data_IF_317510091904
#
_entry.id   IF_317510091904
#
_cell.length_a   1.000
_cell.length_b   1.000
_cell.length_c   1.000
_cell.angle_alpha   90.00
_cell.angle_beta   90.00
_cell.angle_gamma   90.00
#
_symmetry.space_group_name_H-M   'P 1'
#
loop_
_entity.id
_entity.type
_entity.pdbx_description
1 polymer ?
#
# COMPACT_ATOMS: atom_id res chain seq x y z
N UNK A 1 48.76 -36.45 22.23
CA UNK A 1 47.70 -34.98 22.10
C UNK A 1 46.46 -35.84 21.97
N UNK A 2 46.10 -36.64 21.14
CA UNK A 2 44.60 -37.11 20.88
C UNK A 2 44.49 -38.24 22.10
N UNK A 3 45.18 -39.24 22.25
CA UNK A 3 45.01 -40.00 22.65
C UNK A 3 44.66 -39.57 24.45
N UNK A 4 45.52 -38.98 24.82
CA UNK A 4 45.57 -38.33 25.81
C UNK A 4 43.58 -37.36 26.64
N UNK A 5 43.50 -37.15 25.61
CA UNK A 5 41.82 -36.38 25.40
C UNK A 5 40.92 -37.69 25.27
N UNK A 6 40.99 -38.96 24.81
CA UNK A 6 41.13 -40.14 24.96
C UNK A 6 39.63 -39.51 22.93
N UNK A 7 40.19 -38.89 22.25
CA UNK A 7 39.06 -38.62 21.10
C UNK A 7 40.47 -39.02 19.70
N UNK A 8 39.50 -38.96 18.49
CA UNK A 8 40.30 -39.32 17.36
C UNK A 8 41.46 -38.50 16.71
N UNK A 9 42.91 -38.22 16.23
CA UNK A 9 43.46 -37.06 15.36
C UNK A 9 42.79 -36.46 14.93
N UNK A 10 41.41 -36.83 13.91
CA UNK A 10 40.81 -36.44 13.26
C UNK A 10 39.89 -35.14 14.02
N UNK A 11 39.84 -35.18 15.13
CA UNK A 11 39.25 -34.44 15.87
C UNK A 11 39.48 -32.96 15.96
N UNK A 12 40.73 -32.54 15.57
CA UNK A 12 41.21 -31.50 16.18
C UNK A 12 41.50 -30.25 14.68
N UNK A 13 41.02 -31.01 13.55
CA UNK A 13 41.23 -30.87 12.33
C UNK A 13 39.22 -30.07 12.18
N UNK A 14 38.64 -31.27 12.88
CA UNK A 14 37.13 -30.63 12.91
C UNK A 14 36.60 -29.68 14.11
N UNK A 15 37.80 -29.34 15.02
CA UNK A 15 37.61 -28.14 15.91
C UNK A 15 38.28 -27.14 15.37
N UNK A 16 39.03 -27.16 14.59
CA UNK A 16 39.75 -25.76 13.76
C UNK A 16 41.05 -25.43 14.55
N UNK A 17 41.69 -26.25 15.13
CA UNK A 17 42.90 -25.92 16.01
C UNK A 17 44.33 -26.29 15.34
N UNK A 18 44.59 -25.19 14.74
CA UNK A 18 45.93 -24.91 13.78
C UNK A 18 46.92 -25.98 14.44
N UNK A 19 48.14 -26.99 13.84
CA UNK A 19 49.18 -26.99 14.35
C UNK A 19 50.41 -26.41 14.11
N UNK A 20 50.98 -26.17 15.65
CA UNK A 20 51.91 -25.39 15.35
C UNK A 20 53.20 -26.14 14.45
N UNK A 21 53.56 -27.08 14.26
CA UNK A 21 54.38 -27.27 13.30
C UNK A 21 53.80 -28.81 12.71
N UNK A 22 53.79 -29.13 11.28
CA UNK A 22 53.94 -30.19 11.17
C UNK A 22 55.32 -31.11 10.67
N UNK A 23 55.72 -32.41 10.64
CA UNK A 23 57.16 -32.65 10.50
C UNK A 23 56.45 -34.61 10.04
N UNK A 24 56.79 -34.57 8.86
CA UNK A 24 56.00 -35.77 8.25
C UNK A 24 54.51 -36.01 8.77
N UNK A 25 54.08 -36.98 8.97
CA UNK A 25 52.84 -37.59 9.28
C UNK A 25 52.45 -37.08 10.27
N UNK A 26 53.11 -36.63 10.91
CA UNK A 26 52.57 -35.77 12.48
C UNK A 26 52.42 -34.47 12.44
N UNK A 27 51.74 -34.02 13.26
CA UNK A 27 51.01 -32.98 13.68
C UNK A 27 51.04 -32.25 15.13
N UNK A 28 51.88 -31.32 15.46
CA UNK A 28 52.20 -30.98 17.04
C UNK A 28 51.01 -29.49 17.00
N UNK A 29 50.68 -29.81 18.64
CA UNK A 29 49.58 -28.95 18.92
C UNK A 29 50.11 -28.81 20.30
N UNK A 30 50.35 -27.50 20.61
CA UNK A 30 50.13 -26.87 22.14
C UNK A 30 49.18 -26.89 22.80
N UNK A 31 49.34 -27.64 23.80
CA UNK A 31 48.07 -28.08 25.11
C UNK A 31 47.20 -27.02 24.90
N UNK A 32 47.91 -25.74 25.37
CA UNK A 32 47.38 -24.52 25.70
C UNK A 32 46.16 -24.34 24.81
N UNK A 33 46.51 -23.87 23.37
CA UNK A 33 45.71 -23.91 22.00
C UNK A 33 44.20 -24.83 22.07
N UNK A 34 44.66 -25.76 21.85
CA UNK A 34 43.73 -26.90 22.44
C UNK A 34 42.71 -26.43 23.29
N UNK A 35 43.12 -26.74 24.24
CA UNK A 35 42.43 -26.06 25.64
C UNK A 35 41.60 -24.64 25.60
N UNK A 36 42.02 -23.69 25.14
CA UNK A 36 41.67 -22.27 24.93
C UNK A 36 40.30 -22.67 24.05
N UNK A 37 40.73 -22.92 22.94
CA UNK A 37 39.49 -23.70 22.05
C UNK A 37 38.43 -24.05 22.35
N UNK A 38 38.66 -25.21 23.35
CA UNK A 38 37.63 -25.60 24.08
C UNK A 38 36.62 -25.06 25.07
N UNK A 39 37.45 -24.33 25.94
CA UNK A 39 36.93 -23.40 26.75
C UNK A 39 36.25 -22.39 26.03
N UNK A 40 36.47 -21.45 25.43
CA UNK A 40 35.62 -20.96 23.87
C UNK A 40 34.41 -21.18 23.61
N UNK A 41 34.59 -22.55 23.05
CA UNK A 41 33.46 -23.59 22.86
C UNK A 41 32.57 -23.80 24.11
N UNK A 42 32.88 -24.27 25.22
CA UNK A 42 32.07 -24.07 26.05
C UNK A 42 31.14 -23.18 26.43
N UNK A 43 31.90 -22.05 26.67
CA UNK A 43 31.70 -20.50 26.97
C UNK A 43 30.80 -20.26 25.66
N UNK A 44 30.69 -20.26 24.69
CA UNK A 44 29.87 -20.47 23.83
C UNK A 44 28.36 -21.00 23.89
N UNK A 45 28.76 -22.45 24.14
CA UNK A 45 27.52 -23.09 24.78
C UNK A 45 26.80 -22.78 25.83
N UNK A 46 27.03 -21.68 26.64
CA UNK A 46 26.60 -21.51 27.74
C UNK A 46 25.85 -19.97 27.69
N UNK A 47 26.61 -19.36 26.83
CA UNK A 47 25.92 -17.97 26.66
C UNK A 47 24.76 -17.90 25.78
N UNK A 48 23.05 -17.79 26.50
CA UNK A 48 22.07 -17.55 25.89
C UNK A 48 21.96 -16.89 24.68
N UNK A 49 21.41 -17.56 23.78
CA UNK A 49 21.11 -17.15 22.00
C UNK A 49 20.74 -16.61 21.93
N UNK A 50 21.53 -14.92 21.79
CA UNK A 50 21.61 -13.55 21.88
C UNK A 50 22.42 -12.78 21.42
N UNK A 51 23.80 -13.05 21.35
CA UNK A 51 24.62 -12.12 21.28
C UNK A 51 25.72 -12.23 20.03
N UNK A 52 25.02 -12.93 18.93
CA UNK A 52 25.42 -12.78 17.40
C UNK A 52 24.31 -12.25 16.33
N UNK A 53 24.53 -11.38 16.14
CA UNK A 53 23.70 -10.39 15.17
C UNK A 53 23.00 -10.88 14.19
N UNK A 54 21.90 -11.68 14.86
CA UNK A 54 21.18 -12.41 14.07
C UNK A 54 20.02 -12.97 14.27
N UNK A 55 19.53 -12.51 15.92
CA UNK A 55 18.05 -13.50 16.42
C UNK A 55 17.02 -12.72 15.37
N UNK A 56 16.24 -13.53 15.45
CA UNK A 56 14.69 -13.79 14.46
C UNK A 56 13.93 -12.63 16.01
N UNK A 57 13.74 -12.00 16.18
CA UNK A 57 13.17 -11.02 17.24
C UNK A 57 11.88 -12.08 17.86
N UNK A 58 12.04 -12.21 19.09
CA UNK A 58 11.05 -13.37 19.98
C UNK A 58 9.65 -12.91 19.81
N UNK A 59 9.55 -11.95 19.25
CA UNK A 59 8.01 -11.22 19.64
C UNK A 59 7.34 -11.09 17.67
N UNK A 60 8.55 -12.08 16.86
CA UNK A 60 7.97 -11.67 15.58
C UNK A 60 6.54 -11.99 15.12
N UNK A 61 6.16 -13.50 15.67
CA UNK A 61 5.38 -14.26 15.54
C UNK A 61 3.73 -13.07 16.08
N UNK A 62 3.85 -12.50 17.56
CA UNK A 62 2.83 -11.42 17.99
C UNK A 62 2.93 -10.09 17.16
N UNK A 63 3.82 -9.73 16.34
CA UNK A 63 4.25 -8.85 15.28
C UNK A 63 3.37 -8.99 14.50
N UNK A 64 3.54 -9.85 13.53
CA UNK A 64 2.53 -10.80 12.71
C UNK A 64 1.68 -10.88 12.45
N UNK A 65 1.37 -11.45 13.93
CA UNK A 65 -0.42 -11.51 14.57
C UNK A 65 -0.96 -10.33 14.44
N UNK A 66 -0.26 -8.94 15.15
CA UNK A 66 -0.99 -7.84 14.85
C UNK A 66 -1.44 -7.41 13.86
N UNK A 67 0.02 -7.10 12.65
CA UNK A 67 -0.52 -6.56 11.37
C UNK A 67 -1.49 -7.71 10.81
N UNK A 68 -1.21 -8.69 10.88
CA UNK A 68 -3.00 -9.45 10.46
C UNK A 68 -4.00 -8.83 10.74
N UNK A 69 -4.01 -8.76 12.21
CA UNK A 69 -5.61 -8.19 12.31
C UNK A 69 -5.67 -6.91 11.91
N UNK A 70 -4.69 -6.01 11.65
CA UNK A 70 -5.17 -4.64 10.90
C UNK A 70 -5.12 -4.95 9.65
N UNK A 71 -4.44 -6.36 8.94
CA UNK A 71 -5.03 -6.38 7.59
C UNK A 71 -6.67 -6.80 7.63
N UNK A 72 -6.67 -7.76 8.50
CA UNK A 72 -8.47 -8.06 8.56
C UNK A 72 -9.13 -7.24 8.68
N UNK A 73 -9.26 -6.43 9.59
CA UNK A 73 -10.25 -5.11 10.03
C UNK A 73 -10.18 -3.95 9.07
N UNK A 74 -8.78 -3.70 7.94
CA UNK A 74 -9.25 -2.99 7.17
C UNK A 74 -9.99 -3.76 5.79
N UNK A 75 -10.08 -5.02 5.58
CA UNK A 75 -10.55 -5.64 4.72
C UNK A 75 -12.00 -5.48 5.15
N UNK A 76 -12.44 -6.01 6.41
CA UNK A 76 -13.76 -6.10 7.13
C UNK A 76 -14.31 -4.58 6.33
N UNK A 77 -13.89 -3.52 7.17
CA UNK A 77 -14.59 -2.41 7.22
C UNK A 77 -14.35 -2.19 5.35
N UNK A 78 -13.83 -2.32 4.44
CA UNK A 78 -13.47 -1.98 2.81
C UNK A 78 -15.32 -2.53 2.95
N UNK A 79 -15.29 -3.87 3.11
CA UNK A 79 -16.39 -4.96 2.78
C UNK A 79 -17.79 -4.05 3.26
N UNK A 80 -17.88 -3.52 4.28
CA UNK A 80 -18.83 -2.90 4.66
C UNK A 80 -19.36 -2.29 4.01
N UNK A 81 -18.19 -1.12 3.62
CA UNK A 81 -18.69 0.35 3.09
C UNK A 81 -19.23 -0.07 1.26
N UNK A 82 -18.47 -1.28 0.90
CA UNK A 82 -19.19 -2.12 -0.24
C UNK A 82 -20.46 -2.33 0.12
N UNK A 83 -20.57 -3.14 1.10
CA UNK A 83 -22.49 -3.13 1.22
C UNK A 83 -23.05 -2.43 1.29
N UNK A 84 -22.48 -1.33 1.95
CA UNK A 84 -23.91 -0.02 2.28
C UNK A 84 -23.78 0.75 0.54
N UNK A 85 -22.74 0.78 0.02
CA UNK A 85 -22.95 1.25 -1.67
C UNK A 85 -23.82 0.26 -2.30
N UNK A 86 -24.19 -1.02 -2.09
CA UNK A 86 -25.20 -2.25 -2.76
C UNK A 86 -26.24 -1.83 -2.06
N UNK A 87 -26.45 -1.37 -0.61
CA UNK A 87 -27.64 -1.30 0.10
C UNK A 87 -27.75 -0.08 -0.21
N UNK A 88 -27.47 0.90 -1.27
CA UNK A 88 -27.68 2.07 -1.32
C UNK A 88 -27.68 3.28 -0.26
N UNK A 89 -27.18 2.96 0.51
CA UNK A 89 -27.09 3.70 2.02
C UNK A 89 -25.78 4.59 1.51
N UNK A 90 -25.07 4.52 0.91
CA UNK A 90 -23.87 5.03 0.62
C UNK A 90 -23.20 5.64 -0.65
N UNK A 91 -23.21 6.23 -1.31
CA UNK A 91 -22.77 6.66 -2.75
C UNK A 91 -21.72 7.31 -2.79
N UNK A 92 -20.81 6.41 -3.61
CA UNK A 92 -19.16 6.51 -4.50
C UNK A 92 -19.34 8.30 -4.69
N UNK A 93 -18.45 8.93 -4.62
CA UNK A 93 -17.97 9.87 -4.95
C UNK A 93 -18.05 10.38 -6.63
N UNK A 94 -17.17 8.87 -7.04
CA UNK A 94 -16.69 8.80 -8.69
C UNK A 94 -18.31 8.55 -9.41
N UNK A 95 -19.12 7.86 -8.62
CA UNK A 95 -20.55 7.55 -9.42
C UNK A 95 -21.59 9.12 -9.43
N UNK A 96 -21.17 9.83 -8.12
CA UNK A 96 -21.81 11.10 -8.25
C UNK A 96 -21.23 12.07 -9.83
N UNK A 97 -19.93 11.63 -9.58
CA UNK A 97 -19.26 12.74 -10.62
C UNK A 97 -20.03 11.55 -11.83
N UNK A 98 -19.55 10.75 -12.29
CA UNK A 98 -20.23 10.33 -13.48
C UNK A 98 -21.88 10.52 -14.31
N UNK A 99 -22.48 10.34 -13.09
CA UNK A 99 -23.81 10.70 -13.40
C UNK A 99 -24.47 11.81 -13.07
N UNK A 100 -23.78 13.06 -12.86
CA UNK A 100 -24.14 14.39 -12.98
C UNK A 100 -23.46 14.71 -14.63
N UNK A 101 -22.30 14.46 -15.11
CA UNK A 101 -21.69 14.64 -16.20
C UNK A 101 -22.50 13.83 -17.17
N UNK A 102 -23.02 12.74 -16.61
CA UNK A 102 -24.15 12.16 -18.08
C UNK A 102 -25.82 13.27 -18.01
N UNK A 103 -25.81 13.17 -17.10
CA UNK A 103 -26.99 14.40 -17.20
C UNK A 103 -26.43 15.92 -17.94
N UNK A 104 -25.44 16.55 -17.32
CA UNK A 104 -24.90 17.67 -17.99
C UNK A 104 -25.13 17.70 -19.92
N UNK A 105 -24.38 16.42 -19.84
CA UNK A 105 -24.42 15.92 -21.63
C UNK A 105 -25.43 15.93 -21.56
N UNK A 106 -26.75 15.14 -21.56
CA UNK A 106 -27.81 14.95 -22.11
C UNK A 106 -28.84 16.27 -21.96
N UNK A 107 -28.54 17.53 -20.89
CA UNK A 107 -28.74 18.92 -21.27
C UNK A 107 -28.06 19.73 -22.35
N UNK A 108 -27.27 19.57 -22.47
CA UNK A 108 -26.25 19.90 -22.98
C UNK A 108 -26.98 19.69 -24.78
N UNK A 109 -26.82 19.08 -25.13
CA UNK A 109 -27.47 18.01 -26.73
C UNK A 109 -29.15 18.59 -26.46
N UNK A 110 -29.58 18.35 -25.55
CA UNK A 110 -31.12 18.99 -25.43
C UNK A 110 -30.96 20.66 -26.12
N UNK A 111 -30.21 21.40 -25.54
CA UNK A 111 -29.95 23.12 -25.87
C UNK A 111 -29.31 22.90 -26.94
N UNK A 112 -28.62 21.97 -27.72
CA UNK A 112 -28.41 22.55 -29.01
C UNK A 112 -29.22 22.40 -30.04
N UNK A 113 -30.33 21.71 -29.63
CA UNK A 113 -31.63 21.62 -30.65
C UNK A 113 -32.60 22.81 -30.68
N UNK A 114 -32.72 24.02 -29.59
CA UNK A 114 -33.57 24.79 -28.63
C UNK A 114 -33.65 25.87 -29.93
N UNK A 115 -32.55 26.22 -31.08
CA UNK A 115 -31.94 27.28 -31.59
C UNK A 115 -33.15 27.04 -32.97
N UNK A 116 -32.74 25.69 -33.38
CA UNK A 116 -33.47 25.28 -34.57
C UNK A 116 -35.00 25.08 -33.96
N UNK A 117 -35.15 24.24 -33.17
CA UNK A 117 -36.80 24.28 -32.66
C UNK A 117 -37.31 25.66 -32.79
N UNK A 118 -36.96 27.17 -32.12
CA UNK A 118 -37.63 27.65 -32.15
C UNK A 118 -37.07 28.46 -33.53
N UNK A 119 -36.78 28.48 -34.32
CA UNK A 119 -36.60 29.05 -35.78
C UNK A 119 -37.83 28.26 -36.75
N UNK A 120 -38.05 27.19 -36.04
CA UNK A 120 -38.34 26.28 -37.03
C UNK A 120 -40.31 26.54 -36.76
N UNK A 121 -40.40 27.10 -35.24
CA UNK A 121 -41.95 27.08 -34.59
C UNK A 121 -42.11 28.66 -34.97
N UNK A 122 -41.25 29.59 -35.55
CA UNK A 122 -40.83 30.76 -35.41
C UNK A 122 -40.34 31.58 -36.38
N UNK A 123 -40.65 31.18 -37.87
CA UNK A 123 -39.82 31.69 -38.76
C UNK A 123 -39.87 33.57 -38.76
N UNK A 124 -40.42 34.37 -38.31
CA UNK A 124 -40.53 35.13 -38.21
C UNK A 124 -39.78 36.26 -37.19
N UNK A 125 -38.83 35.46 -36.62
CA UNK A 125 -38.36 35.87 -35.26
C UNK A 125 -37.02 36.36 -35.45
N UNK A 126 -36.61 37.57 -35.45
CA UNK A 126 -35.43 38.53 -35.78
C UNK A 126 -34.12 37.87 -35.68
N UNK A 127 -33.19 37.53 -36.25
CA UNK A 127 -32.26 36.95 -36.40
C UNK A 127 -30.87 36.61 -35.51
N UNK A 128 -30.91 38.60 -35.14
CA UNK A 128 -30.40 38.92 -34.30
C UNK A 128 -30.72 38.23 -33.06
N UNK A 129 -31.88 38.52 -32.16
CA UNK A 129 -32.47 37.72 -31.55
C UNK A 129 -32.08 36.18 -31.04
N UNK A 130 -32.11 35.60 -32.02
CA UNK A 130 -32.09 34.11 -32.18
C UNK A 130 -30.64 33.80 -32.20
N UNK A 131 -29.58 34.66 -32.76
CA UNK A 131 -27.99 34.19 -32.55
C UNK A 131 -27.88 34.72 -31.23
N UNK A 132 -28.39 35.96 -30.46
CA UNK A 132 -27.82 36.13 -28.89
C UNK A 132 -28.51 34.97 -27.84
N UNK A 133 -29.49 34.15 -28.63
CA UNK A 133 -30.15 33.18 -27.66
C UNK A 133 -29.02 32.11 -27.83
N UNK A 134 -28.79 31.86 -28.84
CA UNK A 134 -27.74 30.50 -29.37
C UNK A 134 -26.39 31.13 -28.55
N UNK A 135 -26.11 32.27 -28.61
CA UNK A 135 -25.02 32.53 -27.52
C UNK A 135 -25.15 32.27 -26.29
N UNK A 136 -26.02 32.65 -26.06
CA UNK A 136 -26.47 32.25 -24.23
C UNK A 136 -26.56 30.99 -23.96
N UNK A 137 -27.04 29.95 -24.87
CA UNK A 137 -27.46 29.09 -24.90
C UNK A 137 -25.85 28.21 -24.74
N UNK A 138 -24.76 28.60 -25.40
CA UNK A 138 -23.56 28.02 -25.51
C UNK A 138 -23.00 28.49 -24.12
N UNK A 139 -22.66 29.42 -23.90
CA UNK A 139 -22.22 30.05 -22.50
C UNK A 139 -22.87 28.95 -21.18
N UNK A 140 -24.63 29.09 -21.07
CA UNK A 140 -24.97 27.66 -19.91
C UNK A 140 -24.40 26.02 -20.62
N UNK A 141 -24.31 25.98 -21.53
CA UNK A 141 -23.87 24.56 -22.17
C UNK A 141 -22.22 24.47 -21.11
N UNK A 142 -21.65 25.28 -22.00
CA UNK A 142 -20.08 24.98 -21.48
C UNK A 142 -19.91 25.25 -19.69
N UNK A 143 -21.06 25.71 -19.25
CA UNK A 143 -20.74 26.02 -17.89
C UNK A 143 -21.25 24.50 -17.12
N UNK A 144 -22.46 23.85 -17.62
CA UNK A 144 -23.04 22.40 -17.04
C UNK A 144 -21.99 21.36 -17.39
N UNK A 145 -21.39 21.71 -18.27
CA UNK A 145 -19.97 20.53 -19.23
C UNK A 145 -18.85 20.69 -17.84
N UNK A 146 -18.56 21.55 -17.12
CA UNK A 146 -17.60 21.88 -15.87
C UNK A 146 -17.99 21.16 -14.51
N UNK A 147 -18.85 20.92 -14.67
CA UNK A 147 -20.20 20.52 -13.57
C UNK A 147 -19.42 19.50 -12.57
N UNK A 148 -19.38 18.23 -13.26
CA UNK A 148 -18.76 17.36 -12.50
C UNK A 148 -17.71 17.30 -11.91
N UNK A 149 -16.58 18.32 -12.46
CA UNK A 149 -15.00 18.45 -12.30
C UNK A 149 -15.55 19.25 -10.22
N UNK A 150 -16.33 20.18 -10.67
CA UNK A 150 -16.44 20.77 -9.51
C UNK A 150 -17.14 20.20 -8.28
N UNK A 151 -18.08 19.13 -7.69
CA UNK A 151 -18.49 18.20 -7.45
C UNK A 151 -17.19 17.95 -6.25
N UNK A 152 -16.12 17.43 -6.09
CA UNK A 152 -15.46 17.15 -4.88
C UNK A 152 -14.99 19.05 -3.97
N UNK A 153 -14.87 19.86 -4.64
CA UNK A 153 -14.94 20.83 -4.09
C UNK A 153 -16.21 21.41 -3.37
N UNK A 154 -17.65 21.35 -3.77
CA UNK A 154 -18.65 21.79 -3.55
C UNK A 154 -19.14 20.54 -2.06
N UNK A 155 -18.41 19.45 -2.27
CA UNK A 155 -18.80 18.35 -1.11
C UNK A 155 -17.68 18.90 0.24
N UNK A 156 -16.26 19.42 -0.04
CA UNK A 156 -15.70 19.95 0.69
C UNK A 156 -15.96 21.18 1.58
N UNK A 157 -16.82 21.82 0.59
CA UNK A 157 -17.64 23.28 1.18
C UNK A 157 -18.76 22.45 2.34
N UNK A 158 -19.65 21.80 2.17
CA UNK A 158 -20.20 21.35 2.94
C UNK A 158 -19.79 20.27 4.11
N UNK A 159 -18.76 19.72 4.10
CA UNK A 159 -18.10 18.86 4.87
C UNK A 159 -17.73 20.05 6.03
N UNK A 160 -17.15 21.18 5.48
CA UNK A 160 -17.25 22.50 6.28
C UNK A 160 -18.19 23.11 7.10
N UNK A 161 -19.55 22.51 6.45
CA UNK A 161 -20.60 23.45 7.26
C UNK A 161 -20.99 22.54 8.26
N UNK A 162 -20.82 21.49 8.38
CA UNK A 162 -20.86 20.33 9.50
C UNK A 162 -19.95 20.12 10.95
N UNK A 163 -18.74 20.74 10.43
CA UNK A 163 -17.96 21.12 11.71
C UNK A 163 -17.92 22.51 12.69
N UNK A 164 -19.33 23.25 12.36
CA UNK A 164 -19.51 24.65 13.35
C UNK A 164 -20.63 23.86 14.02
#
# INVERSE_FOLDING_TARGET
MAKSLGISPQAFDKWGVEPIARIGREAFYRVQDVVQNRLDNAAKKHQPSGSDGGGVDPLIEYKLMQERLRLTTAQAYAVEQKNQVNDKLLIPAPFVTFALEKIASKIGSKLETVGKTVSRRHPDIDARILETTEREIALARNIASQFGDEIPGYLDEYLATLDQ
#
